data_IF_359037317972
#
_entry.id   IF_359037317972
#
_cell.length_a   1.000
_cell.length_b   1.000
_cell.length_c   1.000
_cell.angle_alpha   90.00
_cell.angle_beta   90.00
_cell.angle_gamma   90.00
#
_symmetry.space_group_name_H-M   'P 1'
#
loop_
_entity.id
_entity.type
_entity.pdbx_description
1 polymer ?
#
# COMPACT_ATOMS: atom_id res chain seq x y z
N UNK A 1 -8.12 -13.04 -17.57
CA UNK A 1 -7.03 -11.82 -16.35
C UNK A 1 -5.58 -11.92 -16.89
N UNK A 2 -5.01 -13.28 -17.33
CA UNK A 2 -3.50 -13.74 -17.78
C UNK A 2 -3.29 -12.99 -18.94
N UNK A 3 -4.60 -13.72 -19.67
CA UNK A 3 -4.52 -13.45 -20.98
C UNK A 3 -4.91 -12.66 -21.99
N UNK A 4 -5.32 -11.51 -21.20
CA UNK A 4 -5.55 -10.06 -21.03
C UNK A 4 -4.13 -9.45 -21.57
N UNK A 5 -3.38 -10.03 -20.40
CA UNK A 5 -1.78 -9.46 -20.76
C UNK A 5 -1.21 -9.63 -21.43
N UNK A 6 -1.36 -11.15 -21.72
CA UNK A 6 -0.69 -11.74 -23.31
C UNK A 6 -0.73 -11.36 -24.70
N UNK A 7 -2.27 -10.70 -24.46
CA UNK A 7 -2.27 -10.19 -25.86
C UNK A 7 -2.20 -8.78 -25.97
N UNK A 8 -2.12 -8.29 -24.66
CA UNK A 8 -1.24 -6.98 -24.52
C UNK A 8 0.45 -6.54 -24.55
N UNK A 9 0.58 -7.82 -25.04
CA UNK A 9 2.04 -8.02 -24.65
C UNK A 9 2.52 -7.87 -23.00
N UNK A 10 2.00 -7.47 -22.49
CA UNK A 10 2.10 -7.14 -20.43
C UNK A 10 2.79 -8.42 -20.01
N UNK A 11 4.30 -8.23 -19.14
CA UNK A 11 4.45 -9.53 -18.36
C UNK A 11 4.52 -9.08 -17.31
N UNK A 12 3.82 -10.04 -16.25
CA UNK A 12 3.74 -9.47 -14.73
C UNK A 12 4.92 -10.98 -14.41
N UNK A 13 6.39 -10.03 -13.11
CA UNK A 13 6.87 -10.70 -12.68
C UNK A 13 6.47 -11.53 -11.90
N UNK A 14 6.43 -13.09 -11.66
CA UNK A 14 6.05 -13.59 -10.61
C UNK A 14 6.60 -13.56 -9.37
N UNK A 15 7.67 -13.18 -9.09
CA UNK A 15 8.33 -13.22 -7.86
C UNK A 15 7.75 -11.89 -7.14
N UNK A 16 6.61 -11.15 -7.67
CA UNK A 16 5.83 -9.64 -7.37
C UNK A 16 4.29 -10.25 -7.24
N UNK A 17 3.68 -11.23 -8.11
CA UNK A 17 2.87 -11.74 -7.92
C UNK A 17 2.34 -12.66 -6.58
N UNK A 18 0.95 -12.53 -6.29
CA UNK A 18 0.28 -12.80 -5.00
C UNK A 18 -0.91 -13.45 -5.48
N UNK A 19 -0.97 -15.07 -5.21
CA UNK A 19 -2.35 -15.72 -5.91
C UNK A 19 -3.10 -16.29 -4.67
N UNK A 20 -4.06 -16.59 -4.86
CA UNK A 20 -4.98 -17.48 -3.63
C UNK A 20 -4.59 -16.79 -2.15
N UNK A 21 -4.75 -15.43 -1.91
CA UNK A 21 -3.92 -15.38 -0.58
C UNK A 21 -5.78 -14.79 0.14
N UNK A 22 -5.60 -14.97 1.39
CA UNK A 22 -6.97 -14.81 1.78
C UNK A 22 -6.88 -13.42 2.10
N UNK A 23 -5.89 -12.43 2.14
CA UNK A 23 -5.49 -11.38 2.66
C UNK A 23 -4.45 -10.94 1.78
N UNK A 24 -4.03 -9.53 1.04
CA UNK A 24 -3.03 -9.02 0.46
C UNK A 24 -2.45 -7.77 0.39
N UNK A 25 -1.59 -7.33 0.62
CA UNK A 25 -1.06 -5.94 0.76
C UNK A 25 -1.06 -5.08 -0.60
N UNK A 26 -1.75 -3.84 -0.74
CA UNK A 26 -1.68 -3.23 -2.08
C UNK A 26 -1.89 -1.73 -2.18
N UNK A 27 -0.72 -1.13 -2.05
CA UNK A 27 -0.61 0.32 -2.44
C UNK A 27 -0.92 0.66 -0.66
N UNK A 28 -0.52 0.08 -0.09
CA UNK A 28 0.16 -0.08 1.53
C UNK A 28 -1.30 0.03 2.27
N UNK A 29 -2.18 -0.59 1.39
CA UNK A 29 -3.62 -1.20 2.08
C UNK A 29 -3.54 -2.69 2.62
N UNK A 30 -4.35 -2.98 3.29
CA UNK A 30 -4.92 -4.90 3.47
C UNK A 30 -5.81 -5.11 3.13
N UNK A 31 -5.81 -5.50 2.27
CA UNK A 31 -7.45 -6.18 1.54
C UNK A 31 -7.94 -7.27 2.14
N UNK A 32 -9.03 -7.74 2.71
CA UNK A 32 -9.28 -8.77 2.95
C UNK A 32 -10.66 -8.92 2.87
N UNK A 33 -11.30 -10.26 3.30
CA UNK A 33 -12.60 -10.40 2.93
C UNK A 33 -13.41 -9.65 4.02
N UNK A 34 -13.16 -9.13 5.06
CA UNK A 34 -13.57 -8.56 6.34
C UNK A 34 -13.58 -6.78 5.43
N UNK A 35 -12.85 -6.29 4.58
CA UNK A 35 -12.79 -4.96 4.12
C UNK A 35 -11.51 -4.69 4.20
N UNK A 36 -11.44 -3.12 3.74
CA UNK A 36 -9.82 -3.00 3.14
C UNK A 36 -9.26 -2.15 4.76
N UNK A 37 -8.46 -2.41 5.15
CA UNK A 37 -7.64 -1.80 6.38
C UNK A 37 -6.36 -0.66 5.88
N UNK A 38 -5.89 -0.08 6.88
CA UNK A 38 -4.00 0.45 6.89
C UNK A 38 -3.25 -0.36 6.95
N UNK A 39 -2.60 -0.80 6.35
CA UNK A 39 -1.22 -1.28 6.81
C UNK A 39 -0.50 -1.23 7.58
N UNK A 40 -0.71 -1.85 8.96
CA UNK A 40 -0.14 -1.73 9.95
C UNK A 40 1.55 -1.08 9.87
N UNK A 41 2.20 -1.63 8.54
CA UNK A 41 3.66 -0.74 8.81
C UNK A 41 3.32 0.49 8.21
N UNK A 42 2.61 1.38 7.51
CA UNK A 42 2.06 2.83 7.68
C UNK A 42 1.78 3.22 8.31
N UNK A 43 1.51 2.79 9.59
CA UNK A 43 1.10 3.47 10.89
C UNK A 43 1.79 3.76 12.19
N UNK A 44 2.67 2.12 12.18
CA UNK A 44 4.47 2.83 12.64
C UNK A 44 4.68 3.86 12.41
N UNK A 45 5.13 4.36 11.14
CA UNK A 45 5.50 5.22 10.64
C UNK A 45 5.08 6.70 11.24
N UNK A 46 4.01 6.42 11.01
CA UNK A 46 3.39 8.09 11.95
C UNK A 46 3.25 8.41 13.06
N UNK A 47 3.48 6.96 13.73
CA UNK A 47 3.86 7.39 14.90
C UNK A 47 5.17 7.33 15.74
N UNK A 48 6.06 6.90 14.80
CA UNK A 48 7.60 7.13 14.84
C UNK A 48 8.33 8.83 14.43
N UNK A 49 7.34 9.43 13.79
CA UNK A 49 7.33 10.75 13.91
C UNK A 49 7.05 11.10 14.91
N UNK A 50 7.81 11.92 15.83
CA UNK A 50 7.64 12.67 17.08
C UNK A 50 7.03 14.19 16.33
N UNK A 51 7.05 14.50 17.83
CA UNK A 51 6.05 15.92 17.42
C UNK A 51 6.75 16.58 16.57
N UNK A 52 6.14 17.70 15.37
CA UNK A 52 6.55 18.56 14.43
C UNK A 52 6.65 19.59 14.97
N UNK A 53 7.91 20.16 14.68
CA UNK A 53 8.60 21.54 14.98
C UNK A 53 8.36 22.87 14.40
N UNK A 54 8.18 22.74 13.03
CA UNK A 54 8.13 24.03 12.02
C UNK A 54 6.57 23.60 11.50
N UNK A 55 6.58 24.51 10.57
CA UNK A 55 5.44 25.13 9.68
C UNK A 55 5.32 23.84 8.47
N UNK A 56 6.45 23.39 8.56
CA UNK A 56 6.99 22.55 6.61
C UNK A 56 6.59 21.68 7.02
N UNK A 57 6.79 20.90 8.37
CA UNK A 57 6.83 19.64 8.95
C UNK A 57 5.17 19.42 9.35
N UNK A 58 4.61 19.95 9.58
CA UNK A 58 2.94 20.31 9.71
C UNK A 58 2.02 20.25 8.60
N UNK A 59 2.53 21.24 7.61
CA UNK A 59 2.40 20.70 6.29
C UNK A 59 2.50 19.43 5.22
N UNK A 60 3.50 19.18 5.38
CA UNK A 60 4.42 18.05 5.16
C UNK A 60 4.03 16.68 5.67
N UNK A 61 3.22 16.66 6.90
CA UNK A 61 2.08 16.16 7.68
C UNK A 61 1.22 15.52 7.10
N UNK A 62 0.51 16.83 7.25
CA UNK A 62 -1.03 16.41 6.64
C UNK A 62 -1.48 16.84 5.10
N UNK A 63 -0.42 16.78 4.39
CA UNK A 63 -0.15 16.27 2.97
C UNK A 63 -0.06 14.68 3.01
N UNK A 64 0.06 14.08 3.71
CA UNK A 64 0.07 12.15 3.46
C UNK A 64 -0.71 11.55 3.47
N UNK A 65 -2.37 11.78 2.41
CA UNK A 65 -2.96 11.44 2.13
C UNK A 65 -3.02 10.34 1.20
#
# INVERSE_FOLDING_TARGET
MLDTLREKKLYAKFSKCEFWLKEVSFLGHVISGGGIAVDPAKVEVVLERGTPESVTEIISFLGLA
#
